data_IF_898325825480
#
_entry.id   IF_898325825480
#
_cell.length_a   1.000
_cell.length_b   1.000
_cell.length_c   1.000
_cell.angle_alpha   90.00
_cell.angle_beta   90.00
_cell.angle_gamma   90.00
#
_symmetry.space_group_name_H-M   'P 1'
#
loop_
_entity.id
_entity.type
_entity.pdbx_description
1 polymer ?
#
# COMPACT_ATOMS: atom_id res chain seq x y z
N UNK A 1 -47.31 27.39 55.50
CA UNK A 1 -46.93 27.29 54.08
C UNK A 1 -45.70 27.26 53.90
N UNK A 2 -45.47 25.53 53.40
CA UNK A 2 -43.87 25.80 52.81
C UNK A 2 -44.49 24.17 51.39
N UNK A 3 -44.42 24.71 50.17
CA UNK A 3 -43.86 24.03 48.60
C UNK A 3 -43.20 23.01 48.67
N UNK A 4 -43.39 21.98 48.94
CA UNK A 4 -42.14 20.83 48.36
C UNK A 4 -42.18 20.63 47.01
N UNK A 5 -41.58 21.14 46.25
CA UNK A 5 -41.16 21.03 44.68
C UNK A 5 -40.31 19.64 44.52
N UNK A 6 -40.96 18.64 44.02
CA UNK A 6 -40.76 17.56 43.49
C UNK A 6 -40.03 17.82 42.36
N UNK A 7 -38.30 17.69 41.61
CA UNK A 7 -37.60 17.70 40.92
C UNK A 7 -38.07 16.78 40.26
N UNK A 8 -38.54 15.77 39.35
CA UNK A 8 -38.22 15.01 38.91
C UNK A 8 -36.88 15.09 37.71
N UNK A 9 -35.83 14.23 37.96
CA UNK A 9 -34.68 14.14 37.03
C UNK A 9 -34.88 13.39 36.11
N UNK A 10 -34.91 13.90 34.63
CA UNK A 10 -35.31 12.95 33.57
C UNK A 10 -33.74 11.84 33.08
N UNK A 11 -33.64 10.78 33.64
CA UNK A 11 -32.43 10.22 33.27
C UNK A 11 -32.64 10.13 31.45
N UNK A 12 -31.52 11.29 30.81
CA UNK A 12 -31.14 10.92 29.83
C UNK A 12 -30.31 9.53 29.92
N UNK A 13 -31.16 8.46 28.88
CA UNK A 13 -30.30 7.14 28.52
C UNK A 13 -29.20 8.01 27.42
N UNK A 14 -27.94 7.81 28.00
CA UNK A 14 -27.10 8.31 27.01
C UNK A 14 -26.42 6.84 26.46
N UNK A 15 -27.49 7.12 24.88
CA UNK A 15 -27.47 6.06 24.22
C UNK A 15 -25.36 5.32 23.40
N UNK A 16 -24.88 4.04 23.98
CA UNK A 16 -23.64 4.33 24.44
C UNK A 16 -23.64 3.82 22.82
N UNK A 17 -22.37 4.35 22.12
CA UNK A 17 -22.08 4.78 20.65
C UNK A 17 -21.96 2.66 20.71
N UNK A 18 -22.58 2.02 19.28
CA UNK A 18 -22.55 0.88 18.89
C UNK A 18 -21.65 0.72 18.33
N UNK A 19 -20.39 -0.10 19.42
CA UNK A 19 -18.94 -0.81 19.12
C UNK A 19 -19.16 -0.90 17.82
N UNK A 20 -18.57 0.07 16.49
CA UNK A 20 -18.96 -0.48 14.86
C UNK A 20 -18.05 -1.50 14.76
N UNK A 21 -19.32 -2.47 14.57
CA UNK A 21 -18.49 -4.17 14.48
C UNK A 21 -17.49 -4.25 13.56
N UNK A 22 -16.20 -4.78 13.57
CA UNK A 22 -15.33 -5.24 12.52
C UNK A 22 -16.53 -6.03 11.72
N UNK A 23 -16.36 -5.83 10.57
CA UNK A 23 -17.08 -6.93 9.42
C UNK A 23 -16.35 -8.13 8.31
N UNK A 24 -16.24 -8.98 8.10
CA UNK A 24 -15.19 -9.50 6.49
C UNK A 24 -15.66 -8.79 5.55
N UNK A 25 -14.41 -8.69 4.51
CA UNK A 25 -14.80 -8.28 2.99
C UNK A 25 -14.24 -9.48 2.49
N UNK A 26 -15.18 -9.48 1.36
CA UNK A 26 -15.07 -10.46 0.22
C UNK A 26 -13.25 -10.69 -0.26
N UNK A 27 -12.59 -12.14 -0.56
CA UNK A 27 -11.95 -12.17 -1.06
C UNK A 27 -11.79 -12.18 -2.05
N UNK A 28 -10.80 -11.24 -2.97
CA UNK A 28 -10.89 -12.28 -4.51
C UNK A 28 -8.96 -12.19 -5.07
N UNK A 29 -9.06 -13.61 -5.26
CA UNK A 29 -7.67 -13.92 -5.70
C UNK A 29 -7.18 -13.23 -7.05
N UNK A 30 -5.83 -12.67 -7.08
CA UNK A 30 -4.98 -12.29 -8.48
C UNK A 30 -4.50 -13.20 -8.54
N UNK A 31 -4.63 -13.39 -10.30
CA UNK A 31 -3.56 -14.43 -11.26
C UNK A 31 -2.23 -13.65 -11.34
N UNK A 32 -1.32 -14.38 -11.57
CA UNK A 32 -0.04 -13.74 -11.49
C UNK A 32 0.69 -14.53 -13.12
N UNK A 33 1.18 -13.85 -13.42
CA UNK A 33 2.68 -13.97 -14.47
C UNK A 33 4.05 -14.15 -14.28
N UNK A 34 4.97 -14.07 -14.69
CA UNK A 34 6.70 -13.88 -14.48
C UNK A 34 7.38 -14.73 -14.64
N UNK A 35 8.55 -14.54 -13.93
CA UNK A 35 10.02 -15.71 -14.49
C UNK A 35 9.61 -17.11 -14.56
N UNK A 36 8.35 -17.99 -14.32
CA UNK A 36 8.31 -18.91 -14.09
C UNK A 36 6.83 -19.73 -14.65
N UNK A 37 6.37 -18.44 -15.59
CA UNK A 37 5.37 -18.66 -15.78
C UNK A 37 3.74 -18.14 -15.06
N UNK A 38 2.32 -18.67 -15.74
CA UNK A 38 1.69 -18.14 -15.08
C UNK A 38 1.33 -19.03 -13.89
N UNK A 39 0.88 -18.54 -13.37
CA UNK A 39 -0.05 -18.91 -11.51
C UNK A 39 -0.97 -18.54 -11.90
N UNK A 40 -2.30 -19.86 -11.19
CA UNK A 40 -3.63 -19.70 -11.05
C UNK A 40 -3.76 -18.68 -9.60
N UNK A 41 -4.49 -18.06 -9.67
CA UNK A 41 -5.00 -17.10 -8.68
C UNK A 41 -5.50 -17.81 -7.43
N UNK A 42 -5.17 -17.50 -6.35
CA UNK A 42 -5.27 -18.18 -5.01
C UNK A 42 -7.07 -18.41 -4.90
N UNK A 43 -7.46 -19.13 -3.91
CA UNK A 43 -8.72 -19.58 -4.01
C UNK A 43 -9.56 -18.69 -2.43
N UNK A 44 -8.59 -18.84 -1.58
CA UNK A 44 -8.59 -17.83 -0.03
C UNK A 44 -7.68 -17.37 0.75
N UNK A 45 -7.66 -16.61 1.44
CA UNK A 45 -6.71 -16.10 2.19
C UNK A 45 -7.08 -15.95 3.85
N UNK A 46 -6.61 -16.98 4.57
CA UNK A 46 -7.04 -16.44 5.85
C UNK A 46 -6.16 -15.63 6.81
N UNK A 47 -6.00 -14.17 6.45
CA UNK A 47 -4.99 -13.36 6.81
C UNK A 47 -6.10 -12.02 6.08
N UNK A 48 -7.62 -12.29 5.73
CA UNK A 48 -7.74 -11.38 5.10
C UNK A 48 -8.14 -10.16 6.57
N UNK A 49 -8.09 -9.24 6.15
CA UNK A 49 -8.63 -8.14 7.47
C UNK A 49 -10.21 -8.15 7.58
N UNK A 50 -10.61 -7.86 9.01
CA UNK A 50 -11.79 -7.36 9.16
C UNK A 50 -11.89 -5.63 9.12
N UNK A 51 -12.94 -5.27 8.91
CA UNK A 51 -12.63 -4.02 8.66
C UNK A 51 -14.33 -3.23 9.43
N UNK A 52 -14.48 -1.78 9.72
CA UNK A 52 -15.45 -1.30 9.89
C UNK A 52 -16.36 -1.43 9.33
N UNK A 53 -17.93 -1.91 9.87
CA UNK A 53 -19.10 -2.52 9.29
C UNK A 53 -19.49 -1.14 7.90
N UNK A 54 -18.90 -0.19 8.19
CA UNK A 54 -19.39 1.22 7.14
C UNK A 54 -18.71 1.05 6.19
N UNK A 55 -17.25 0.69 6.24
CA UNK A 55 -16.48 0.26 4.73
C UNK A 55 -16.83 -0.41 4.07
N UNK A 56 -16.81 -1.86 5.00
CA UNK A 56 -16.99 -3.35 4.31
C UNK A 56 -17.89 -3.31 2.96
N UNK A 57 -18.85 -2.58 2.89
CA UNK A 57 -19.60 -2.55 1.54
C UNK A 57 -18.78 -2.14 0.59
N UNK A 58 -17.58 -1.39 0.83
CA UNK A 58 -16.59 -1.02 -0.55
C UNK A 58 -15.35 -1.32 -0.25
N UNK A 59 -14.96 -2.05 0.80
CA UNK A 59 -13.56 -2.86 0.21
C UNK A 59 -14.08 -4.43 0.60
N UNK A 60 -12.87 -4.73 -0.54
CA UNK A 60 -12.37 -5.85 -1.02
C UNK A 60 -10.76 -6.40 -0.52
N UNK A 61 -10.57 -7.55 -0.20
CA UNK A 61 -9.32 -8.20 0.16
C UNK A 61 -9.10 -8.73 -1.13
N UNK A 62 -7.51 -8.31 -1.49
CA UNK A 62 -7.27 -8.85 -2.90
C UNK A 62 -6.00 -9.30 -2.87
N UNK A 63 -5.74 -10.95 -3.17
CA UNK A 63 -4.30 -11.07 -2.57
C UNK A 63 -3.88 -12.21 -3.95
N UNK A 64 -2.51 -12.56 -3.99
CA UNK A 64 -1.83 -13.48 -5.08
C UNK A 64 -0.88 -14.17 -4.41
N UNK A 65 -0.33 -15.26 -5.00
CA UNK A 65 0.40 -16.24 -3.83
C UNK A 65 1.57 -15.81 -3.64
N UNK A 66 2.26 -14.78 -4.05
CA UNK A 66 3.62 -14.32 -3.72
C UNK A 66 3.66 -13.06 -3.13
N UNK A 67 2.82 -12.12 -3.58
CA UNK A 67 2.76 -10.57 -2.87
C UNK A 67 1.81 -10.73 -1.21
N UNK A 68 1.28 -11.45 -0.86
CA UNK A 68 0.15 -11.77 -0.29
C UNK A 68 -1.26 -10.60 -0.51
N UNK A 69 -1.53 -9.88 -0.02
CA UNK A 69 -3.03 -9.01 0.10
C UNK A 69 -3.21 -7.83 0.32
N UNK A 70 -4.07 -6.92 0.12
CA UNK A 70 -4.07 -5.49 0.04
C UNK A 70 -5.40 -4.95 -0.10
N UNK A 71 -6.24 -4.26 1.20
CA UNK A 71 -7.53 -3.87 0.66
C UNK A 71 -7.60 -3.05 -0.28
N UNK A 72 -8.65 -2.92 -1.36
CA UNK A 72 -9.12 -2.02 -2.23
C UNK A 72 -10.53 -1.65 -2.32
N UNK A 73 -10.60 -1.27 -3.24
CA UNK A 73 -12.24 -0.63 -3.60
C UNK A 73 -12.81 -2.04 -3.98
N UNK A 74 -13.98 -2.29 -3.73
CA UNK A 74 -14.57 -3.46 -4.49
C UNK A 74 -15.02 -3.29 -6.02
N UNK A 75 -14.66 -4.46 -7.01
CA UNK A 75 -15.53 -4.62 -8.36
C UNK A 75 -14.15 -4.05 -9.13
N UNK A 76 -12.80 -4.17 -8.37
CA UNK A 76 -11.46 -3.80 -9.41
C UNK A 76 -11.00 -4.90 -9.33
N UNK A 77 -10.10 -4.88 -10.95
CA UNK A 77 -9.17 -6.10 -11.29
C UNK A 77 -7.85 -6.38 -10.72
N UNK A 78 -7.30 -7.25 -10.41
CA UNK A 78 -6.33 -7.41 -9.89
C UNK A 78 -4.98 -8.24 -10.97
N UNK A 79 -4.07 -8.27 -10.64
CA UNK A 79 -2.55 -9.30 -11.76
C UNK A 79 -1.66 -9.11 -10.76
N UNK A 80 -0.70 -9.72 -10.70
CA UNK A 80 0.71 -9.66 -10.28
C UNK A 80 1.69 -10.11 -10.97
N UNK A 81 2.75 -9.19 -10.83
CA UNK A 81 3.92 -9.79 -12.00
C UNK A 81 4.99 -10.45 -10.77
N UNK A 82 5.70 -11.52 -11.17
CA UNK A 82 6.46 -11.82 -10.10
C UNK A 82 7.83 -12.18 -10.81
N UNK A 83 9.31 -12.53 -9.93
CA UNK A 83 10.17 -12.76 -10.57
C UNK A 83 11.67 -13.06 -9.22
N UNK A 84 12.32 -13.07 -9.80
CA UNK A 84 14.27 -13.04 -8.90
C UNK A 84 14.12 -11.85 -8.38
N UNK A 85 13.69 -10.52 -8.78
CA UNK A 85 13.62 -9.08 -8.40
C UNK A 85 12.25 -8.86 -6.75
N UNK A 86 11.06 -10.29 -6.66
CA UNK A 86 10.22 -10.13 -6.14
C UNK A 86 8.75 -10.10 -6.84
N UNK A 87 8.21 -9.45 -6.28
CA UNK A 87 6.95 -9.26 -6.68
C UNK A 87 6.15 -8.03 -6.98
N UNK A 88 5.28 -7.60 -7.92
CA UNK A 88 4.43 -6.72 -7.83
C UNK A 88 2.93 -6.73 -8.17
N UNK A 89 2.02 -6.49 -7.18
CA UNK A 89 0.71 -6.97 -7.40
C UNK A 89 0.01 -5.43 -7.66
N UNK A 90 -0.67 -4.94 -8.97
CA UNK A 90 -1.43 -3.83 -9.22
C UNK A 90 -3.09 -4.49 -9.23
N UNK A 91 -3.31 -3.51 -8.91
CA UNK A 91 -4.74 -3.09 -8.86
C UNK A 91 -5.71 -2.00 -9.64
N UNK A 92 -6.29 -2.03 -10.66
CA UNK A 92 -7.13 -0.93 -11.47
C UNK A 92 -8.66 -1.30 -11.57
N UNK A 93 -9.55 -0.47 -11.70
CA UNK A 93 -10.91 -0.23 -12.28
C UNK A 93 -11.32 -1.04 -12.87
N UNK A 94 -10.62 -0.39 -14.36
CA UNK A 94 -10.33 -1.09 -15.67
C UNK A 94 -9.70 -2.56 -15.92
N UNK A 95 -8.45 -2.44 -15.12
CA UNK A 95 -7.34 -3.52 -15.18
C UNK A 95 -6.48 -2.92 -15.62
N UNK A 96 -5.57 -4.13 -16.25
CA UNK A 96 -3.69 -3.53 -16.53
C UNK A 96 -3.34 -2.86 -18.15
N UNK A 97 -4.66 -3.52 -19.17
CA UNK A 97 -4.49 -3.49 -20.45
C UNK A 97 -4.20 -4.64 -20.84
N UNK A 98 -3.81 -4.78 -22.48
CA UNK A 98 -3.56 -6.34 -23.01
C UNK A 98 -2.37 -6.68 -22.49
N UNK A 99 -1.60 -5.76 -22.00
CA UNK A 99 -0.02 -6.51 -21.30
C UNK A 99 0.22 -6.01 -20.23
N UNK A 100 0.10 -6.50 -19.07
CA UNK A 100 0.41 -6.46 -18.17
C UNK A 100 1.78 -6.03 -17.77
N UNK A 101 2.48 -6.63 -18.45
CA UNK A 101 4.31 -6.64 -18.69
C UNK A 101 4.44 -5.10 -18.19
N UNK A 102 3.87 -4.26 -19.36
CA UNK A 102 4.22 -2.89 -20.05
C UNK A 102 3.23 -2.01 -19.37
N UNK A 103 2.54 -2.46 -18.20
CA UNK A 103 1.07 -1.36 -17.57
C UNK A 103 1.38 -0.32 -17.12
N UNK A 104 1.17 0.98 -17.51
CA UNK A 104 1.60 2.25 -16.92
C UNK A 104 0.29 2.58 -16.48
N UNK A 105 0.08 2.64 -15.22
CA UNK A 105 -1.14 3.45 -14.10
C UNK A 105 -0.75 4.72 -14.30
N UNK A 106 -1.77 5.64 -15.01
CA UNK A 106 -2.48 6.51 -15.20
C UNK A 106 -3.29 7.43 -14.47
N UNK A 107 -4.75 6.26 -14.03
CA UNK A 107 -5.20 6.59 -13.45
C UNK A 107 -5.37 5.82 -11.93
N UNK A 108 -7.27 5.74 -11.34
CA UNK A 108 -7.22 4.94 -10.11
C UNK A 108 -6.34 3.41 -10.18
N UNK A 109 -5.64 3.05 -9.07
CA UNK A 109 -4.66 2.14 -9.19
C UNK A 109 -4.37 2.08 -7.49
N UNK A 110 -4.04 0.88 -7.27
CA UNK A 110 -3.38 0.57 -6.03
C UNK A 110 -1.95 -0.59 -6.53
N UNK A 111 -0.80 -0.27 -5.99
CA UNK A 111 0.05 -1.59 -6.51
C UNK A 111 0.84 -1.78 -5.27
N UNK A 112 1.35 -3.00 -4.55
CA UNK A 112 1.84 -3.48 -3.79
C UNK A 112 2.84 -3.89 -4.60
N UNK A 113 4.59 -3.50 -4.45
CA UNK A 113 5.86 -4.21 -4.67
C UNK A 113 6.95 -4.43 -3.69
N UNK A 114 7.14 -5.61 -3.83
CA UNK A 114 8.33 -6.29 -2.98
C UNK A 114 9.66 -6.12 -3.79
N UNK A 115 10.65 -5.69 -3.00
CA UNK A 115 12.10 -5.78 -3.67
C UNK A 115 12.87 -6.20 -2.72
N UNK A 116 13.11 -7.64 -3.47
CA UNK A 116 14.02 -8.64 -2.42
C UNK A 116 15.80 -8.24 -2.07
N UNK A 117 15.99 -8.02 -1.10
CA UNK A 117 17.05 -7.00 -0.73
C UNK A 117 18.44 -8.12 -1.40
N UNK A 118 18.10 -9.53 -1.21
CA UNK A 118 19.34 -10.57 -1.33
C UNK A 118 19.57 -11.09 -3.24
N UNK A 119 18.58 -10.87 -3.65
CA UNK A 119 18.70 -10.91 -4.71
C UNK A 119 18.69 -9.70 -6.35
N UNK A 120 18.40 -9.87 -7.06
CA UNK A 120 18.83 -8.96 -8.37
C UNK A 120 17.63 -7.60 -7.72
N UNK A 121 16.15 -7.92 -6.74
CA UNK A 121 15.43 -6.82 -6.02
C UNK A 121 16.57 -5.90 -5.20
N UNK A 122 17.65 -5.87 -4.73
CA UNK A 122 18.53 -5.34 -4.05
C UNK A 122 18.64 -3.72 -4.48
N UNK A 123 18.50 -3.81 -5.87
CA UNK A 123 19.08 -2.30 -6.66
C UNK A 123 17.88 -1.42 -6.18
N UNK A 124 16.61 -1.89 -6.42
CA UNK A 124 15.42 -0.90 -5.92
C UNK A 124 15.06 -0.88 -4.48
N UNK A 125 15.65 -2.02 -3.96
CA UNK A 125 15.61 -1.76 -2.46
C UNK A 125 16.52 -1.32 -1.74
N UNK A 126 17.39 -0.97 -2.65
CA UNK A 126 18.80 0.44 -1.82
C UNK A 126 18.85 1.27 -2.56
N UNK A 127 17.60 1.47 -3.42
CA UNK A 127 16.96 3.24 -3.99
C UNK A 127 16.04 3.56 -3.21
N UNK A 128 15.09 2.52 -2.13
CA UNK A 128 14.18 2.91 -1.80
C UNK A 128 15.01 3.34 -0.14
N UNK A 129 15.93 2.43 0.21
CA UNK A 129 16.74 2.52 1.34
C UNK A 129 17.44 4.11 1.80
N UNK A 130 17.96 4.16 0.44
CA UNK A 130 18.88 5.49 0.00
C UNK A 130 17.81 6.83 0.13
N UNK A 131 16.25 7.11 0.07
CA UNK A 131 15.85 7.93 0.08
C UNK A 131 15.30 8.08 1.21
N UNK A 132 14.95 7.01 2.29
CA UNK A 132 13.97 6.84 3.17
C UNK A 132 14.51 6.57 4.88
N UNK A 133 15.89 5.45 4.54
CA UNK A 133 15.95 4.75 5.67
C UNK A 133 17.69 4.72 5.93
N UNK A 134 18.16 5.94 6.86
CA UNK A 134 19.50 6.26 6.86
C UNK A 134 19.89 5.34 7.62
N UNK A 135 19.71 4.34 8.40
CA UNK A 135 20.03 3.48 9.11
C UNK A 135 20.15 2.07 8.39
N UNK A 136 20.31 2.27 6.80
CA UNK A 136 20.31 0.70 6.01
C UNK A 136 21.68 1.93 5.27
N UNK A 137 22.49 2.42 5.56
CA UNK A 137 23.66 3.18 4.24
C UNK A 137 24.11 2.07 4.36
N UNK A 138 24.72 1.57 4.78
CA UNK A 138 25.48 -0.04 4.82
C UNK A 138 25.17 -0.75 4.10
N UNK A 139 23.85 -1.14 3.55
CA UNK A 139 23.14 -1.75 2.74
C UNK A 139 23.39 -1.03 1.00
N UNK A 140 22.98 0.24 1.44
CA UNK A 140 23.24 1.30 0.26
C UNK A 140 24.60 1.12 -0.33
N UNK A 141 25.51 1.49 -0.06
CA UNK A 141 27.02 1.92 0.21
C UNK A 141 27.14 0.47 -0.81
N UNK A 142 27.19 -0.86 -0.11
CA UNK A 142 27.68 -2.07 -0.62
C UNK A 142 26.72 -2.85 -1.90
N UNK A 143 25.61 -1.80 -1.99
CA UNK A 143 24.94 -2.51 -3.32
C UNK A 143 25.52 -1.44 -4.28
N UNK A 144 26.07 -0.14 -3.89
CA UNK A 144 26.82 0.67 -5.33
C UNK A 144 28.33 -0.21 -4.96
N UNK A 145 28.67 -0.57 -4.35
CA UNK A 145 30.69 -1.32 -4.46
C UNK A 145 30.47 -2.65 -5.49
N UNK A 146 29.41 -3.05 -5.83
CA UNK A 146 29.21 -4.29 -7.07
C UNK A 146 29.77 -3.64 -8.30
N UNK A 147 29.42 -2.40 -8.02
CA UNK A 147 30.00 -1.52 -9.62
C UNK A 147 28.73 -2.05 -11.05
N UNK A 148 27.43 -2.57 -10.22
CA UNK A 148 26.68 -2.90 -11.27
C UNK A 148 25.78 -1.65 -12.07
N UNK A 149 25.39 -0.90 -11.07
CA UNK A 149 24.42 0.15 -10.97
C UNK A 149 25.45 1.27 -10.67
N UNK A 150 25.34 2.87 -11.57
CA UNK A 150 26.37 3.48 -10.78
C UNK A 150 25.50 4.06 -9.84
N UNK A 151 26.30 5.02 -8.70
CA UNK A 151 25.97 5.85 -7.42
C UNK A 151 24.99 6.66 -7.80
N UNK A 152 25.07 7.65 -8.97
CA UNK A 152 23.52 8.29 -9.12
C UNK A 152 22.46 7.78 -9.27
N UNK A 153 22.48 6.71 -9.58
CA UNK A 153 20.85 5.80 -9.30
C UNK A 153 20.52 5.65 -7.77
N UNK A 154 21.38 6.39 -6.59
CA UNK A 154 20.96 6.23 -5.46
C UNK A 154 20.94 7.21 -4.49
N UNK A 155 20.42 8.29 -4.64
CA UNK A 155 20.37 9.54 -4.18
C UNK A 155 19.76 9.32 -2.86
N UNK A 156 20.36 10.35 -1.95
CA UNK A 156 20.34 10.03 -0.70
C UNK A 156 19.26 11.09 -0.55
N UNK A 157 18.50 10.99 0.81
CA UNK A 157 16.89 11.79 1.17
C UNK A 157 15.92 11.65 0.34
N UNK A 158 14.83 12.10 0.71
CA UNK A 158 13.50 12.24 0.12
C UNK A 158 13.22 13.05 -1.08
N UNK A 159 12.73 12.68 -2.04
CA UNK A 159 11.80 13.59 -3.23
C UNK A 159 11.22 14.48 -2.78
N UNK A 160 11.50 15.82 -3.12
CA UNK A 160 11.66 16.88 -2.58
C UNK A 160 10.31 17.42 -2.41
N UNK A 161 9.20 17.30 -3.16
CA UNK A 161 7.27 17.37 -2.94
C UNK A 161 6.95 16.12 -2.45
N UNK A 162 7.59 14.96 -2.12
CA UNK A 162 6.97 14.39 -1.63
C UNK A 162 6.73 14.50 0.10
N UNK A 163 5.86 14.44 0.72
CA UNK A 163 5.33 14.25 2.35
C UNK A 163 5.26 12.96 2.75
N UNK A 164 6.73 13.00 3.85
CA UNK A 164 6.97 11.82 4.30
C UNK A 164 6.79 12.23 5.94
N UNK A 165 5.82 11.09 6.58
CA UNK A 165 5.72 10.69 7.57
C UNK A 165 6.28 9.64 8.70
N UNK A 166 7.26 9.61 9.14
CA UNK A 166 8.10 8.23 10.10
C UNK A 166 6.65 7.73 10.93
N UNK A 167 6.20 6.75 10.70
CA UNK A 167 5.52 6.17 11.59
C UNK A 167 6.36 4.86 12.59
N UNK A 168 7.38 3.96 12.51
CA UNK A 168 8.62 3.85 13.41
C UNK A 168 9.90 4.07 12.50
N UNK A 169 11.04 3.00 13.13
CA UNK A 169 12.18 3.20 12.45
C UNK A 169 11.70 2.45 10.86
N UNK A 170 10.91 1.05 10.79
CA UNK A 170 10.99 0.66 9.47
C UNK A 170 9.77 0.61 8.83
N UNK A 171 8.90 1.72 9.47
CA UNK A 171 7.52 1.88 8.70
C UNK A 171 7.80 3.38 8.39
N UNK A 172 7.56 3.83 6.85
CA UNK A 172 7.43 5.21 6.74
C UNK A 172 5.70 5.02 5.73
N UNK A 173 5.29 6.35 5.74
CA UNK A 173 3.77 6.64 4.86
C UNK A 173 4.72 8.23 3.99
N UNK A 174 3.65 8.49 2.97
CA UNK A 174 4.25 8.92 1.84
C UNK A 174 2.83 9.78 1.41
N UNK A 175 3.21 10.97 0.99
CA UNK A 175 2.04 11.64 -0.42
C UNK A 175 3.17 12.15 -1.48
N UNK A 176 2.69 11.39 -2.85
CA UNK A 176 3.46 11.51 -4.03
C UNK A 176 1.83 12.89 -4.56
N UNK A 177 2.46 14.22 -4.69
CA UNK A 177 1.52 15.43 -5.08
C UNK A 177 1.04 14.93 -6.49
N UNK A 178 -0.13 15.47 -7.01
CA UNK A 178 -0.30 15.37 -8.31
C UNK A 178 0.46 16.02 -9.20
N UNK A 179 0.73 15.33 -10.38
CA UNK A 179 1.40 15.91 -11.39
C UNK A 179 2.86 15.97 -11.02
N UNK A 180 3.61 15.35 -10.04
CA UNK A 180 4.68 15.09 -9.59
C UNK A 180 5.38 13.94 -9.87
N UNK A 181 6.70 13.73 -9.37
CA UNK A 181 7.27 12.87 -9.11
C UNK A 181 7.99 12.72 -7.89
N UNK A 182 7.54 11.47 -7.42
CA UNK A 182 8.25 11.25 -6.09
C UNK A 182 8.40 9.39 -5.94
N UNK A 183 7.88 9.08 -4.77
CA UNK A 183 8.03 7.64 -4.19
C UNK A 183 7.18 6.98 -4.79
N UNK A 184 5.86 7.83 -4.77
CA UNK A 184 4.56 7.17 -5.53
C UNK A 184 4.89 6.67 -6.73
N UNK A 185 5.76 7.58 -7.31
CA UNK A 185 6.12 7.16 -9.18
C UNK A 185 7.14 6.23 -9.08
N UNK A 186 7.55 5.98 -8.13
CA UNK A 186 9.13 4.62 -8.17
C UNK A 186 8.48 3.30 -8.66
N UNK A 187 6.86 3.48 -8.24
CA UNK A 187 6.29 2.13 -8.99
C UNK A 187 5.57 1.67 -10.32
N UNK A 188 4.37 1.42 -10.96
CA UNK A 188 3.73 1.55 -11.89
C UNK A 188 3.07 2.76 -12.25
N UNK A 189 2.41 2.97 -11.38
CA UNK A 189 2.26 4.38 -11.41
C UNK A 189 2.84 5.71 -11.85
N UNK A 190 2.04 6.03 -12.80
CA UNK A 190 2.63 7.81 -13.28
C UNK A 190 2.04 8.96 -12.99
N UNK A 191 2.90 10.16 -12.69
CA UNK A 191 2.31 11.44 -12.47
C UNK A 191 0.75 11.64 -13.09
N UNK A 192 -0.40 12.42 -12.50
CA UNK A 192 -1.22 11.99 -12.93
C UNK A 192 -2.04 13.46 -11.99
N UNK A 193 -3.36 14.07 -11.92
CA UNK A 193 -4.03 14.79 -11.09
C UNK A 193 -4.19 14.54 -9.96
N UNK A 194 -4.55 13.36 -9.80
CA UNK A 194 -4.65 12.60 -8.39
C UNK A 194 -3.32 12.17 -7.28
N UNK A 195 -3.07 12.54 -6.12
CA UNK A 195 -1.95 12.12 -5.78
C UNK A 195 -1.81 10.65 -4.95
N UNK A 196 -0.88 10.32 -4.92
CA UNK A 196 -0.03 8.54 -4.68
C UNK A 196 -0.22 8.78 -3.03
N UNK A 197 -0.83 8.29 -2.36
CA UNK A 197 -0.47 8.03 -0.92
C UNK A 197 -0.14 6.83 -0.86
N UNK A 198 0.81 6.56 0.53
CA UNK A 198 1.53 4.95 0.30
C UNK A 198 2.81 4.74 1.68
N UNK A 199 2.70 3.62 1.49
CA UNK A 199 3.29 3.10 2.89
C UNK A 199 4.44 2.60 2.30
N UNK A 200 5.87 3.02 2.76
CA UNK A 200 7.06 2.27 2.58
C UNK A 200 7.03 0.95 3.91
N UNK A 201 7.72 0.25 3.65
CA UNK A 201 8.45 -0.62 4.52
C UNK A 201 9.34 -1.75 4.78
N UNK A 202 10.53 -1.66 5.27
CA UNK A 202 11.64 -2.46 5.02
C UNK A 202 12.02 -3.71 6.43
N UNK A 203 11.98 -4.61 6.08
CA UNK A 203 12.64 -5.74 7.18
C UNK A 203 13.97 -6.00 7.17
N UNK A 204 13.93 -7.21 8.13
CA UNK A 204 15.45 -6.82 8.56
C UNK A 204 16.71 -7.70 7.65
N UNK A 205 16.60 -8.30 6.52
CA UNK A 205 16.96 -8.75 5.30
C UNK A 205 16.86 -7.52 4.13
N UNK A 206 16.60 -6.49 4.51
CA UNK A 206 16.66 -5.53 3.77
C UNK A 206 15.81 -5.40 2.43
N UNK A 207 14.86 -6.44 2.58
CA UNK A 207 13.47 -6.75 1.92
C UNK A 207 12.65 -4.90 1.95
N UNK A 208 12.29 -4.63 0.48
CA UNK A 208 11.42 -2.90 0.52
C UNK A 208 10.47 -3.37 -0.08
N UNK A 209 9.37 -3.09 0.53
CA UNK A 209 7.56 -2.81 0.07
C UNK A 209 7.42 -2.16 -0.14
N UNK A 210 6.73 -1.24 -0.94
CA UNK A 210 5.65 -0.12 -1.52
C UNK A 210 4.38 -0.47 -1.55
N UNK A 211 3.52 -0.06 -0.32
CA UNK A 211 2.15 0.27 -0.73
C UNK A 211 2.21 1.94 -1.52
N UNK A 212 1.55 2.24 -2.54
CA UNK A 212 0.80 2.93 -3.49
C UNK A 212 -0.67 2.68 -3.81
N UNK A 213 -1.03 3.92 -3.77
CA UNK A 213 -2.50 3.92 -3.54
C UNK A 213 -3.07 4.92 -4.54
N UNK A 214 -3.33 5.20 -5.59
CA UNK A 214 -4.30 6.46 -5.81
C UNK A 214 -5.85 6.35 -6.28
N UNK A 215 -6.74 7.20 -5.76
CA UNK A 215 -8.11 6.72 -5.28
C UNK A 215 -8.85 7.70 -6.86
N UNK A 216 -9.90 7.51 -6.93
CA UNK A 216 -10.50 8.48 -7.46
C UNK A 216 -10.71 9.59 -6.86
N UNK A 217 -11.56 11.07 -6.61
CA UNK A 217 -11.98 11.84 -5.73
C UNK A 217 -13.07 11.20 -4.78
N UNK A 218 -14.21 10.55 -4.98
CA UNK A 218 -15.32 9.85 -4.89
C UNK A 218 -14.64 8.70 -3.47
N UNK A 219 -13.52 8.02 -3.30
CA UNK A 219 -12.87 6.99 -2.81
C UNK A 219 -11.49 7.30 -2.62
N UNK A 220 -11.37 8.70 -2.13
CA UNK A 220 -10.18 9.11 -1.49
C UNK A 220 -10.41 8.88 -0.04
N UNK A 221 -11.51 8.92 0.96
CA UNK A 221 -11.06 8.62 2.19
C UNK A 221 -10.97 7.31 2.70
N UNK A 222 -10.93 6.36 1.60
CA UNK A 222 -10.52 4.67 1.90
C UNK A 222 -8.98 4.63 1.69
N UNK A 223 -8.13 6.02 0.99
CA UNK A 223 -6.70 5.29 1.22
C UNK A 223 -6.39 5.48 2.66
N UNK A 224 -6.42 5.96 3.57
CA UNK A 224 -5.76 5.59 5.03
C UNK A 224 -6.14 4.73 5.69
N UNK A 225 -7.31 4.13 5.33
CA UNK A 225 -7.84 2.76 5.96
C UNK A 225 -6.77 1.67 4.98
N UNK A 226 -6.90 1.72 3.68
CA UNK A 226 -5.77 0.71 2.83
C UNK A 226 -4.69 0.93 3.16
N UNK A 227 -4.16 1.91 3.69
CA UNK A 227 -2.41 2.22 3.94
C UNK A 227 -2.69 1.61 6.28
N UNK A 228 -3.55 1.77 6.66
CA UNK A 228 -3.52 1.89 8.04
C UNK A 228 -3.66 -0.19 8.06
N UNK A 229 -4.56 -0.77 7.40
CA UNK A 229 -4.49 -2.00 7.34
C UNK A 229 -3.03 -2.77 6.87
N UNK A 230 -1.96 -2.09 6.35
CA UNK A 230 -0.79 -2.84 6.14
C UNK A 230 0.24 -2.57 7.58
N UNK A 231 -0.42 -1.93 8.35
CA UNK A 231 1.06 -1.69 9.66
C UNK A 231 0.49 -2.45 10.39
N UNK A 232 1.04 -2.99 11.14
CA UNK A 232 1.24 -4.23 12.17
C UNK A 232 0.51 -3.60 13.22
#
# INVERSE_FOLDING_TARGET
>A
MRLAIMLAMAIAAASTPAWAKDLPVPFVGCRSDGQTGPLAAPRNDDHAPKVPAQLAPRLAWYASNTTGGVLAPRGWRCFELYGSNGSVLMLSPTGLGADPFSAKLIGPAIQVSISLGDTSGRFEAARIAARLFLDRKAFVESVIAEGIAPRRQFPFGPYPYDRIQRVNRDYVTFETPGHREGLGTMTRLRPSADPIRGLVWMDADNNATVLAVRLAPAQRDLANYIIAAMIP
#
